data_IF_716209898628
#
_entry.id   IF_716209898628
#
_cell.length_a   1.000
_cell.length_b   1.000
_cell.length_c   1.000
_cell.angle_alpha   90.00
_cell.angle_beta   90.00
_cell.angle_gamma   90.00
#
_symmetry.space_group_name_H-M   'P 1'
#
loop_
_entity.id
_entity.type
_entity.pdbx_description
1 polymer ?
#
# COMPACT_ATOMS: atom_id res chain seq x y z
N UNK A 1 -5.29 9.88 20.07
CA UNK A 1 -5.90 11.42 19.62
C UNK A 1 -6.86 11.31 20.22
N UNK A 2 -7.13 12.47 21.23
CA UNK A 2 -8.34 12.00 21.90
C UNK A 2 -10.13 13.29 21.66
N UNK A 3 -9.22 14.31 21.14
CA UNK A 3 -10.83 15.60 20.14
C UNK A 3 -9.56 16.24 18.97
N UNK A 4 -10.70 16.89 18.25
CA UNK A 4 -10.15 18.01 17.38
C UNK A 4 -11.37 18.72 17.66
N UNK A 5 -10.86 20.48 17.87
CA UNK A 5 -11.43 21.57 18.20
C UNK A 5 -10.94 22.52 16.79
N UNK A 6 -12.25 23.52 16.67
CA UNK A 6 -12.04 24.44 15.99
C UNK A 6 -12.63 25.92 16.42
N UNK A 7 -11.67 26.92 16.89
CA UNK A 7 -12.12 28.14 17.16
C UNK A 7 -11.87 29.06 16.12
N UNK A 8 -12.74 30.16 16.35
CA UNK A 8 -13.27 31.09 15.31
C UNK A 8 -13.27 32.24 15.56
N UNK A 9 -12.53 33.48 15.52
CA UNK A 9 -12.78 34.80 15.55
C UNK A 9 -12.82 35.64 14.53
N UNK A 10 -12.07 36.80 14.53
CA UNK A 10 -12.81 38.15 13.34
C UNK A 10 -11.90 37.86 12.13
N UNK A 11 -10.64 37.30 12.23
CA UNK A 11 -9.68 37.46 11.47
C UNK A 11 -8.65 35.86 11.74
N UNK A 12 -8.98 35.10 11.93
CA UNK A 12 -8.52 33.87 12.37
C UNK A 12 -9.24 32.57 12.50
N UNK A 13 -9.03 31.49 11.83
CA UNK A 13 -9.76 30.25 12.35
C UNK A 13 -8.41 29.59 13.23
N UNK A 14 -8.75 28.62 14.62
CA UNK A 14 -7.92 28.12 15.09
C UNK A 14 -8.65 26.58 14.76
N UNK A 15 -7.56 25.58 14.30
CA UNK A 15 -7.44 24.40 14.40
C UNK A 15 -6.99 23.37 16.04
N UNK A 16 -7.29 22.95 16.54
CA UNK A 16 -6.70 22.24 17.83
C UNK A 16 -6.62 20.61 17.78
N UNK A 17 -5.74 20.13 17.90
CA UNK A 17 -5.97 18.66 18.59
C UNK A 17 -5.12 18.14 19.32
N UNK A 18 -6.20 17.41 20.40
CA UNK A 18 -5.48 16.98 21.48
C UNK A 18 -5.02 15.83 21.87
N UNK A 19 -4.04 15.44 22.23
CA UNK A 19 -2.67 14.50 21.94
C UNK A 19 -2.68 13.48 23.02
N UNK A 20 -2.46 12.05 23.16
CA UNK A 20 -1.91 11.71 24.75
C UNK A 20 -0.46 11.98 24.72
N UNK A 21 0.39 12.34 23.83
CA UNK A 21 1.37 12.74 23.81
C UNK A 21 1.90 13.80 22.74
N UNK A 22 3.64 14.27 23.21
CA UNK A 22 3.76 15.24 21.71
C UNK A 22 4.40 14.51 20.91
N UNK A 23 3.84 15.15 19.29
CA UNK A 23 4.07 14.01 18.19
C UNK A 23 4.97 14.64 17.60
N UNK A 24 5.88 14.42 16.33
CA UNK A 24 6.67 15.11 15.07
C UNK A 24 4.89 15.62 14.05
N UNK A 25 5.43 16.53 13.11
CA UNK A 25 4.53 16.76 12.69
C UNK A 25 4.81 17.66 11.25
N UNK A 26 4.47 17.48 10.27
CA UNK A 26 4.90 18.61 9.20
C UNK A 26 3.08 19.14 8.63
N UNK A 27 3.18 19.97 7.95
CA UNK A 27 2.37 21.43 7.67
C UNK A 27 2.43 21.44 6.02
N UNK A 28 1.73 20.87 5.08
CA UNK A 28 1.72 21.49 3.58
C UNK A 28 0.21 22.20 2.93
N UNK A 29 0.32 22.68 2.18
CA UNK A 29 -1.16 23.19 1.32
C UNK A 29 -1.20 22.45 -0.15
N UNK A 30 -2.43 21.95 -0.36
CA UNK A 30 -2.65 21.86 -1.90
C UNK A 30 -4.01 23.24 -2.35
N UNK A 31 -3.51 22.94 -3.78
CA UNK A 31 -4.49 23.73 -4.50
C UNK A 31 -5.32 22.44 -5.11
N UNK A 32 -6.75 23.46 -5.69
CA UNK A 32 -6.92 22.84 -6.56
C UNK A 32 -7.91 21.52 -6.08
N UNK A 33 -9.01 21.38 -4.54
CA UNK A 33 -9.51 22.21 -4.24
C UNK A 33 -8.34 22.78 -3.12
N UNK A 34 -8.45 24.25 -2.50
CA UNK A 34 -7.51 24.56 -1.51
C UNK A 34 -7.47 23.67 -0.02
N UNK A 35 -6.52 23.08 0.58
CA UNK A 35 -6.59 21.90 1.44
C UNK A 35 -5.24 22.81 2.08
N UNK A 36 -5.00 22.33 3.54
CA UNK A 36 -3.73 22.55 4.36
C UNK A 36 -3.92 20.34 4.84
N UNK A 37 -2.51 20.07 4.72
CA UNK A 37 -2.77 19.08 5.13
C UNK A 37 -1.30 19.17 6.53
N UNK A 38 -1.89 17.91 7.36
CA UNK A 38 -1.02 18.03 8.74
C UNK A 38 -0.59 16.55 8.54
N UNK A 39 0.70 16.13 8.12
CA UNK A 39 1.13 14.66 8.89
C UNK A 39 1.73 14.69 10.08
N UNK A 40 1.44 13.66 11.09
CA UNK A 40 2.09 13.25 12.44
C UNK A 40 2.40 12.25 12.68
N UNK A 41 2.92 11.72 13.21
CA UNK A 41 3.40 10.30 13.70
C UNK A 41 2.18 9.75 13.96
N UNK A 42 2.21 8.10 13.99
CA UNK A 42 1.16 7.07 14.06
C UNK A 42 0.27 7.53 15.40
N UNK A 43 -1.04 7.92 15.17
CA UNK A 43 -1.60 7.91 16.53
C UNK A 43 -2.90 7.02 16.59
N UNK A 44 -3.49 6.40 18.11
CA UNK A 44 -4.42 6.15 17.84
C UNK A 44 -5.97 6.73 17.68
N UNK A 45 -6.68 6.73 17.25
CA UNK A 45 -7.79 8.25 16.97
C UNK A 45 -9.15 6.98 17.85
N UNK A 46 -8.99 8.28 18.99
CA UNK A 46 -10.30 8.26 20.04
C UNK A 46 -11.88 8.95 19.79
N UNK A 47 -11.49 9.86 18.72
CA UNK A 47 -12.44 10.58 18.57
C UNK A 47 -13.21 9.65 16.86
N UNK A 48 -14.64 9.54 17.29
CA UNK A 48 -15.20 8.92 16.03
C UNK A 48 -14.64 8.83 14.51
N UNK A 49 -15.32 7.97 13.84
CA UNK A 49 -15.20 8.04 12.29
C UNK A 49 -14.87 9.46 11.17
N UNK A 50 -13.35 9.23 11.11
CA UNK A 50 -12.71 9.42 10.01
C UNK A 50 -12.93 11.34 9.54
N UNK A 51 -13.80 12.56 10.19
CA UNK A 51 -13.77 13.56 9.81
C UNK A 51 -15.05 14.56 10.31
N UNK A 52 -15.08 15.50 10.43
CA UNK A 52 -16.07 16.29 10.80
C UNK A 52 -16.63 17.69 9.99
N UNK A 53 -17.74 18.24 10.10
CA UNK A 53 -18.06 19.40 9.45
C UNK A 53 -16.58 20.36 10.08
N UNK A 54 -16.37 21.44 9.44
CA UNK A 54 -15.44 22.33 9.77
C UNK A 54 -16.46 24.08 10.35
N UNK A 55 -15.30 24.52 10.73
CA UNK A 55 -15.87 25.94 10.98
C UNK A 55 -14.69 27.30 10.82
N UNK A 56 -15.38 28.30 10.40
CA UNK A 56 -14.64 29.51 9.65
C UNK A 56 -13.90 28.86 8.50
N UNK A 57 -13.08 29.35 8.28
CA UNK A 57 -11.82 29.10 6.93
C UNK A 57 -11.95 27.85 6.74
N UNK A 58 -12.42 26.83 7.47
CA UNK A 58 -12.29 24.83 7.01
C UNK A 58 -13.63 24.61 6.92
N UNK A 59 -14.33 24.37 6.07
CA UNK A 59 -15.25 23.89 5.87
C UNK A 59 -15.76 22.52 5.90
N UNK A 60 -14.54 21.75 5.98
CA UNK A 60 -14.78 19.92 6.83
C UNK A 60 -13.31 19.67 7.12
N UNK A 61 -13.23 18.76 7.90
CA UNK A 61 -11.56 18.51 8.49
C UNK A 61 -11.84 16.47 7.91
N UNK A 62 -10.78 15.74 7.80
CA UNK A 62 -11.03 14.63 7.85
C UNK A 62 -9.52 14.26 8.22
N UNK A 63 -9.86 12.93 8.93
CA UNK A 63 -8.20 12.46 9.48
C UNK A 63 -8.27 10.90 9.65
N UNK A 64 -6.74 10.50 9.49
CA UNK A 64 -6.79 8.72 9.60
C UNK A 64 -5.40 8.44 9.57
N UNK A 65 -4.99 7.21 9.63
CA UNK A 65 -4.04 6.44 9.47
C UNK A 65 -3.03 6.49 8.00
N UNK A 66 -2.80 7.60 7.62
CA UNK A 66 -2.26 7.55 6.19
C UNK A 66 -1.36 6.71 5.69
N UNK A 67 -0.19 6.59 6.40
CA UNK A 67 0.69 5.48 6.22
C UNK A 67 1.58 4.67 7.45
N UNK A 68 1.56 3.51 7.52
CA UNK A 68 2.33 2.91 9.08
C UNK A 68 3.01 4.01 9.56
N UNK A 69 3.52 4.24 10.33
CA UNK A 69 4.01 5.20 11.28
C UNK A 69 3.53 6.76 10.87
N UNK A 70 3.01 7.03 9.82
CA UNK A 70 1.69 8.60 10.17
C UNK A 70 0.64 8.51 9.80
N UNK A 71 0.19 9.68 10.91
CA UNK A 71 -1.81 9.51 10.76
C UNK A 71 -1.18 11.08 9.79
N UNK A 72 -2.56 11.22 9.48
CA UNK A 72 -2.77 12.20 8.89
C UNK A 72 -4.09 13.12 8.86
N UNK A 73 -4.18 14.72 8.83
CA UNK A 73 -5.10 15.81 8.86
C UNK A 73 -5.35 16.07 7.55
N UNK A 74 -6.58 16.39 7.33
CA UNK A 74 -6.79 17.10 5.98
C UNK A 74 -8.19 18.35 6.29
N UNK A 75 -7.63 19.24 6.45
CA UNK A 75 -8.45 20.28 6.49
C UNK A 75 -8.93 21.24 5.02
N UNK A 76 -10.17 20.84 4.50
CA UNK A 76 -10.57 21.42 2.95
C UNK A 76 -10.98 23.23 3.66
N UNK A 77 -10.93 23.47 2.85
CA UNK A 77 -10.82 25.59 2.88
C UNK A 77 -11.91 25.47 1.94
N UNK A 78 -12.70 26.55 2.43
CA UNK A 78 -13.99 27.43 1.59
C UNK A 78 -13.32 28.99 1.30
N UNK A 79 -11.66 29.00 1.94
CA UNK A 79 -11.11 30.13 1.28
C UNK A 79 -9.88 30.15 0.93
N UNK A 80 -8.69 30.75 0.55
CA UNK A 80 -7.21 30.57 0.52
C UNK A 80 -6.93 31.05 1.87
N UNK A 81 -6.22 30.00 2.45
CA UNK A 81 -5.35 30.73 3.95
C UNK A 81 -3.62 30.28 3.54
N UNK A 82 -3.31 31.20 5.26
CA UNK A 82 -2.13 30.82 4.98
C UNK A 82 -1.90 30.48 6.69
N UNK A 83 -1.04 29.47 6.68
CA UNK A 83 -0.59 29.26 8.36
C UNK A 83 0.16 30.47 8.94
N UNK A 84 -0.56 30.95 10.27
CA UNK A 84 0.23 32.23 10.68
C UNK A 84 0.97 31.31 11.83
N UNK A 85 0.47 30.43 12.63
CA UNK A 85 1.30 29.81 13.50
C UNK A 85 1.40 28.42 13.85
N UNK A 86 1.76 27.69 14.17
CA UNK A 86 1.88 26.28 14.70
C UNK A 86 3.11 25.88 15.79
N UNK A 87 2.53 25.61 16.86
CA UNK A 87 3.08 25.09 17.96
C UNK A 87 2.31 23.96 19.00
N UNK A 88 3.04 23.28 19.90
CA UNK A 88 2.43 22.50 20.88
C UNK A 88 2.19 23.39 22.63
N UNK A 89 0.96 22.96 22.61
CA UNK A 89 0.92 23.54 24.38
C UNK A 89 1.18 22.03 25.16
N UNK A 90 1.49 22.16 26.18
CA UNK A 90 2.20 21.19 26.92
C UNK A 90 1.16 21.01 27.84
N UNK A 91 1.06 19.35 28.53
CA UNK A 91 -0.39 19.16 29.52
C UNK A 91 -0.24 20.56 30.53
N UNK A 92 -1.95 20.65 31.00
CA UNK A 92 -1.94 21.78 32.22
C UNK A 92 -3.28 21.03 32.80
N UNK A 93 -3.22 20.77 33.85
CA UNK A 93 -4.10 20.12 35.13
C UNK A 93 -5.28 19.33 34.50
N UNK A 94 -6.02 19.91 33.33
CA UNK A 94 -7.08 19.17 33.21
C UNK A 94 -6.95 18.93 31.27
N UNK A 95 -6.02 19.10 30.74
CA UNK A 95 -5.89 19.58 29.35
C UNK A 95 -4.56 18.70 28.85
N UNK A 96 -4.60 17.69 28.06
CA UNK A 96 -3.50 16.58 27.78
C UNK A 96 -2.74 17.66 26.61
N UNK A 97 -1.78 17.36 25.50
CA UNK A 97 -0.49 17.90 24.94
C UNK A 97 -1.92 18.08 23.98
N UNK A 98 -1.64 19.76 23.56
CA UNK A 98 -2.62 19.95 22.38
C UNK A 98 -2.04 20.94 21.02
N UNK A 99 -1.69 20.16 19.88
CA UNK A 99 -0.94 21.14 18.11
C UNK A 99 -2.02 22.23 18.12
N UNK A 100 -1.72 22.72 18.12
CA UNK A 100 -2.20 24.08 17.54
C UNK A 100 -2.04 24.91 16.40
N UNK A 101 -2.96 25.24 15.56
CA UNK A 101 -2.88 25.36 14.20
C UNK A 101 -3.87 26.69 14.03
N UNK A 102 -3.07 28.19 14.10
CA UNK A 102 -3.74 29.21 13.43
C UNK A 102 -3.35 29.67 12.41
N UNK A 103 -4.83 29.79 11.24
CA UNK A 103 -5.07 30.48 9.91
C UNK A 103 -5.16 31.87 9.88
N UNK A 104 -4.68 32.15 8.50
CA UNK A 104 -5.27 33.40 8.48
C UNK A 104 -5.65 33.56 7.08
N UNK A 105 -6.62 34.71 6.65
CA UNK A 105 -7.12 34.52 5.24
C UNK A 105 -6.12 35.10 4.60
N UNK A 106 -5.83 34.85 2.66
CA UNK A 106 -5.13 35.44 2.10
C UNK A 106 -5.16 34.75 0.78
N UNK A 107 -4.15 35.93 -0.22
CA UNK A 107 -4.63 35.56 -1.84
C UNK A 107 -4.62 34.13 -2.18
N UNK A 108 -5.23 33.99 -3.38
CA UNK A 108 -5.23 33.02 -4.09
C UNK A 108 -3.97 32.65 -4.49
N UNK A 109 -3.48 34.13 -5.01
CA UNK A 109 -1.86 33.72 -5.86
C UNK A 109 -0.59 33.59 -4.28
N UNK A 110 -1.09 33.93 -3.17
CA UNK A 110 -0.22 33.76 -2.16
C UNK A 110 -0.29 32.05 -1.94
N UNK A 111 -1.22 31.61 -1.59
CA UNK A 111 -1.74 30.37 -1.46
C UNK A 111 -1.05 29.41 -2.50
N UNK A 112 -1.19 29.63 -3.48
CA UNK A 112 -0.74 28.74 -4.70
C UNK A 112 0.79 28.52 -4.75
N UNK A 113 1.25 30.40 -4.34
CA UNK A 113 3.07 30.58 -3.84
C UNK A 113 3.82 29.82 -2.89
N UNK A 114 2.88 29.26 -2.28
CA UNK A 114 3.34 28.68 -1.04
C UNK A 114 2.80 27.34 -0.68
N UNK A 115 2.50 26.53 -1.84
CA UNK A 115 2.63 25.55 -2.32
C UNK A 115 3.97 24.61 -1.71
N UNK A 116 4.45 24.64 -0.22
CA UNK A 116 5.75 23.87 0.21
C UNK A 116 5.85 22.02 -0.02
N UNK A 117 7.08 21.77 -0.30
CA UNK A 117 7.38 20.91 0.08
C UNK A 117 7.15 20.39 1.99
N UNK A 118 6.85 19.14 2.26
CA UNK A 118 6.50 19.02 3.36
C UNK A 118 7.61 19.76 4.45
N UNK A 119 8.05 20.61 5.17
CA UNK A 119 8.87 21.04 6.08
C UNK A 119 8.68 20.24 7.59
N UNK A 120 9.52 19.52 7.76
CA UNK A 120 9.55 19.44 8.99
C UNK A 120 10.04 20.77 9.73
N UNK A 121 8.83 21.20 11.01
CA UNK A 121 9.32 21.61 12.07
C UNK A 121 9.77 21.01 12.81
N UNK A 122 10.68 20.41 13.40
CA UNK A 122 11.31 20.57 14.79
C UNK A 122 11.54 21.78 15.50
N UNK A 123 11.04 21.79 16.78
CA UNK A 123 11.26 22.52 17.68
C UNK A 123 12.56 22.67 18.28
N UNK A 124 13.33 24.13 17.93
CA UNK A 124 14.65 24.23 18.18
C UNK A 124 15.39 23.42 19.42
N UNK A 125 16.28 22.89 19.58
CA UNK A 125 17.84 22.68 20.25
C UNK A 125 18.65 21.47 19.47
N UNK A 126 18.76 21.70 18.13
CA UNK A 126 20.21 21.30 17.76
C UNK A 126 20.37 21.70 16.69
N UNK A 127 21.67 21.58 16.40
CA UNK A 127 22.27 21.93 14.70
C UNK A 127 22.20 21.00 13.63
N UNK A 128 21.98 21.80 12.51
CA UNK A 128 21.77 20.53 11.33
C UNK A 128 22.72 19.56 11.22
N UNK A 129 22.17 18.66 11.23
CA UNK A 129 22.81 17.74 10.67
C UNK A 129 22.72 17.25 9.30
N UNK A 130 23.59 16.88 8.40
CA UNK A 130 23.27 17.11 7.17
C UNK A 130 22.07 15.81 6.25
N UNK A 131 21.41 16.18 5.31
CA UNK A 131 20.55 15.79 4.82
C UNK A 131 20.90 14.69 4.73
N UNK A 132 20.47 13.43 5.56
CA UNK A 132 20.79 12.17 5.36
C UNK A 132 19.41 11.85 3.96
N UNK A 133 20.64 11.16 2.99
CA UNK A 133 19.55 10.82 1.80
C UNK A 133 18.93 9.35 2.58
N UNK A 134 17.87 8.85 2.47
CA UNK A 134 17.02 8.06 3.19
C UNK A 134 17.86 6.62 3.16
N UNK A 135 18.82 6.92 4.59
CA UNK A 135 19.14 5.30 4.40
C UNK A 135 18.37 4.32 4.78
N UNK A 136 18.23 3.76 3.82
CA UNK A 136 18.01 2.18 3.33
C UNK A 136 18.68 1.35 4.31
N UNK A 137 18.35 1.52 5.51
CA UNK A 137 19.44 1.19 6.37
C UNK A 137 20.09 0.13 6.28
N UNK A 138 21.75 -0.39 6.24
CA UNK A 138 22.89 -1.30 6.29
C UNK A 138 22.31 -2.30 5.68
N UNK A 139 21.48 -3.26 5.28
CA UNK A 139 21.07 -4.28 4.17
C UNK A 139 21.49 -4.43 2.96
N UNK A 140 22.70 -5.39 3.23
CA UNK A 140 23.57 -5.69 1.74
C UNK A 140 22.73 -7.03 0.99
N UNK A 141 21.55 -6.99 1.69
CA UNK A 141 20.31 -7.65 0.67
C UNK A 141 19.25 -7.16 0.53
N UNK A 142 18.92 -7.20 -0.85
CA UNK A 142 17.51 -6.76 -1.03
C UNK A 142 16.31 -7.49 -0.39
N UNK A 143 15.16 -6.92 0.14
CA UNK A 143 13.84 -7.81 1.13
C UNK A 143 13.04 -7.75 -0.10
N UNK A 144 12.11 -9.32 0.07
CA UNK A 144 11.25 -9.09 -0.92
C UNK A 144 10.10 -9.72 -0.17
N UNK A 145 8.78 -9.43 0.01
CA UNK A 145 7.91 -9.62 0.61
C UNK A 145 6.89 -10.62 -0.34
N UNK A 146 6.60 -12.24 0.28
CA UNK A 146 5.97 -12.82 -0.91
C UNK A 146 4.84 -12.92 0.15
N UNK A 147 3.41 -13.10 -0.42
CA UNK A 147 2.17 -13.19 -0.06
C UNK A 147 1.19 -14.36 -0.56
N UNK A 148 1.59 -15.34 0.46
CA UNK A 148 0.55 -16.13 -0.09
C UNK A 148 -1.27 -16.09 -0.15
N UNK A 149 -1.75 -16.18 -1.14
CA UNK A 149 -2.51 -15.62 -1.38
C UNK A 149 -3.74 -16.51 -0.04
N UNK A 150 -5.06 -16.29 0.61
CA UNK A 150 -5.80 -16.58 1.05
C UNK A 150 -5.46 -17.46 2.36
N UNK A 151 -5.63 -17.98 3.04
CA UNK A 151 -5.26 -18.67 3.95
C UNK A 151 -6.44 -18.94 5.48
N UNK A 152 -6.57 -19.92 6.66
CA UNK A 152 -7.56 -19.85 7.00
C UNK A 152 -8.97 -20.63 6.86
N UNK A 153 -9.87 -19.55 7.11
CA UNK A 153 -11.63 -19.36 6.84
C UNK A 153 -11.64 -19.29 5.11
N UNK A 154 -10.73 -18.67 4.62
CA UNK A 154 -10.54 -18.09 3.07
C UNK A 154 -10.04 -19.65 2.37
N UNK A 155 -10.77 -20.72 1.73
CA UNK A 155 -9.69 -21.62 1.19
C UNK A 155 -9.34 -20.72 -0.61
N UNK A 156 -9.90 -19.85 -1.16
CA UNK A 156 -9.84 -19.30 -2.53
C UNK A 156 -10.24 -20.50 -2.99
N UNK A 157 -10.16 -20.49 -4.28
CA UNK A 157 -10.23 -21.54 -5.02
C UNK A 157 -10.44 -23.18 -4.57
N UNK A 158 -11.64 -23.90 -5.10
CA UNK A 158 -11.85 -25.47 -4.71
C UNK A 158 -11.74 -26.01 -6.02
N UNK A 159 -11.26 -25.39 -7.12
CA UNK A 159 -11.01 -26.09 -8.26
C UNK A 159 -12.59 -26.26 -8.82
N UNK A 160 -12.86 -26.58 -10.03
CA UNK A 160 -14.45 -27.11 -10.50
C UNK A 160 -15.11 -28.14 -10.07
N UNK A 161 -16.08 -28.28 -9.18
CA UNK A 161 -16.97 -29.38 -8.55
C UNK A 161 -15.93 -29.88 -7.76
N UNK A 162 -14.81 -29.49 -6.98
CA UNK A 162 -14.12 -29.74 -5.92
C UNK A 162 -13.27 -31.20 -6.65
N UNK A 163 -12.43 -30.80 -7.52
CA UNK A 163 -11.56 -31.65 -8.80
C UNK A 163 -10.20 -31.45 -8.49
N UNK A 164 -9.99 -30.18 -7.95
CA UNK A 164 -8.59 -29.88 -7.03
C UNK A 164 -8.62 -30.27 -5.79
N UNK A 165 -7.22 -31.90 -5.50
CA UNK A 165 -6.94 -32.61 -4.49
C UNK A 165 -6.59 -31.51 -3.10
N UNK A 166 -6.57 -30.00 -3.66
CA UNK A 166 -5.83 -29.18 -2.72
C UNK A 166 -6.53 -27.83 -3.23
N UNK A 167 -7.10 -26.92 -1.70
CA UNK A 167 -7.90 -25.83 -2.14
C UNK A 167 -6.26 -24.50 -2.80
N UNK A 168 -6.58 -23.41 -3.00
CA UNK A 168 -5.67 -22.35 -3.55
C UNK A 168 -5.34 -21.94 -2.52
N UNK A 169 -5.64 -22.04 -1.42
CA UNK A 169 -4.44 -21.44 0.03
C UNK A 169 -3.45 -22.48 0.33
N UNK A 170 -3.75 -23.93 -0.11
CA UNK A 170 -2.35 -24.68 0.36
C UNK A 170 -1.59 -24.45 -1.31
N UNK A 171 -1.85 -24.57 -1.78
CA UNK A 171 -1.03 -24.33 -3.43
C UNK A 171 -0.37 -23.15 -3.60
N UNK A 172 -0.76 -22.21 -2.58
CA UNK A 172 -0.18 -21.09 -2.82
C UNK A 172 0.98 -20.71 -1.74
N UNK A 173 0.63 -21.19 -0.83
CA UNK A 173 1.34 -21.08 0.06
C UNK A 173 2.76 -22.57 0.12
N UNK A 174 2.42 -23.37 -0.64
CA UNK A 174 3.36 -24.32 -1.02
C UNK A 174 4.52 -23.25 -2.19
N UNK A 175 4.00 -22.71 -2.84
CA UNK A 175 4.37 -22.34 -4.28
C UNK A 175 5.18 -21.21 -3.56
N UNK A 176 4.51 -20.01 -2.49
CA UNK A 176 5.55 -19.13 -2.12
C UNK A 176 6.71 -19.30 -0.82
N UNK A 177 6.42 -20.88 -0.80
CA UNK A 177 7.90 -21.29 0.10
C UNK A 177 8.76 -21.71 -0.65
N UNK A 178 8.40 -22.45 -1.69
CA UNK A 178 9.62 -22.87 -2.65
C UNK A 178 10.55 -21.97 -3.47
N UNK A 179 9.48 -20.66 -3.66
CA UNK A 179 9.70 -19.24 -4.11
C UNK A 179 11.29 -18.70 -3.31
N UNK A 180 10.41 -18.66 -1.80
CA UNK A 180 11.34 -18.23 -0.60
C UNK A 180 12.94 -19.00 -0.67
N UNK A 181 12.83 -19.79 -0.30
CA UNK A 181 14.10 -20.88 -0.31
C UNK A 181 14.88 -21.03 -2.20
N UNK A 182 14.34 -20.70 -3.14
CA UNK A 182 14.96 -20.45 -4.42
C UNK A 182 15.67 -18.99 -4.33
N UNK A 183 14.87 -18.27 -3.74
CA UNK A 183 15.90 -16.56 -3.57
C UNK A 183 16.50 -16.40 -2.85
N UNK A 184 16.54 -17.07 -1.34
CA UNK A 184 17.10 -16.95 -0.17
C UNK A 184 18.40 -17.66 -0.43
N UNK A 185 18.27 -18.56 -1.34
CA UNK A 185 19.66 -20.19 -1.65
C UNK A 185 20.57 -18.74 -2.24
N UNK A 186 19.98 -17.65 -3.36
CA UNK A 186 21.07 -16.91 -3.73
C UNK A 186 22.18 -16.36 -3.02
N UNK A 187 21.60 -15.97 -1.75
CA UNK A 187 22.39 -15.26 -0.75
C UNK A 187 22.60 -13.90 -0.96
N UNK A 188 21.61 -13.11 -1.84
CA UNK A 188 21.49 -11.73 -2.83
C UNK A 188 19.70 -11.63 -2.10
N UNK A 189 19.30 -12.28 -1.97
CA UNK A 189 17.74 -12.02 -1.09
C UNK A 189 17.28 -12.38 0.49
N UNK A 190 16.74 -11.19 1.06
CA UNK A 190 15.66 -11.81 1.71
C UNK A 190 14.54 -12.10 2.20
N UNK A 191 14.16 -12.85 2.37
CA UNK A 191 12.36 -12.87 2.00
C UNK A 191 11.45 -13.23 3.01
N UNK A 192 10.56 -12.39 3.40
CA UNK A 192 9.28 -12.60 4.08
C UNK A 192 7.91 -13.00 4.07
N UNK A 193 7.47 -14.09 4.47
CA UNK A 193 6.10 -14.35 4.32
C UNK A 193 4.96 -13.44 5.31
N UNK A 194 4.22 -13.16 4.11
CA UNK A 194 2.99 -12.17 4.77
C UNK A 194 2.00 -13.78 5.87
N UNK A 195 2.41 -14.53 5.28
CA UNK A 195 1.67 -16.25 6.20
C UNK A 195 2.98 -17.36 6.09
N UNK A 196 3.52 -17.98 6.94
CA UNK A 196 3.78 -19.16 7.01
C UNK A 196 3.33 -20.44 7.21
N UNK A 197 1.94 -20.15 7.44
CA UNK A 197 1.12 -21.62 7.85
C UNK A 197 -0.56 -21.08 7.41
N UNK A 198 -1.48 -22.11 7.54
CA UNK A 198 -2.89 -21.41 7.23
C UNK A 198 -3.88 -20.95 8.27
N UNK A 199 -3.19 -19.61 8.10
CA UNK A 199 -4.01 -18.67 9.01
C UNK A 199 -4.87 -17.78 7.31
N UNK A 200 -5.81 -16.34 8.18
CA UNK A 200 -6.16 -15.69 7.13
C UNK A 200 -5.32 -14.24 8.08
N UNK A 201 -4.94 -13.74 6.67
CA UNK A 201 -4.41 -12.55 6.70
C UNK A 201 -5.42 -11.41 6.02
N UNK A 202 -5.91 -10.00 6.60
CA UNK A 202 -6.53 -9.54 5.93
C UNK A 202 -5.68 -8.54 4.67
N UNK A 203 -6.40 -8.18 3.74
CA UNK A 203 -5.72 -7.64 2.76
C UNK A 203 -4.89 -6.44 2.82
N UNK A 204 -5.14 -5.53 3.12
CA UNK A 204 -4.43 -4.37 4.11
C UNK A 204 -3.17 -4.79 4.94
N UNK A 205 -3.42 -5.66 5.82
CA UNK A 205 -2.37 -6.72 6.33
C UNK A 205 -0.89 -7.00 5.87
N UNK A 206 -1.69 -7.44 4.43
CA UNK A 206 -0.23 -8.07 3.94
C UNK A 206 0.05 -6.93 3.32
N UNK A 207 -0.11 -5.87 2.58
CA UNK A 207 0.85 -5.23 2.13
C UNK A 207 1.48 -4.07 3.25
N UNK A 208 0.52 -3.46 4.54
CA UNK A 208 1.36 -3.51 5.64
C UNK A 208 2.65 -4.13 6.10
N UNK A 209 2.71 -5.32 5.65
CA UNK A 209 3.75 -6.10 6.08
C UNK A 209 5.18 -5.60 4.88
N UNK A 210 4.87 -5.32 4.06
CA UNK A 210 5.91 -4.91 2.82
C UNK A 210 6.24 -3.28 3.43
N UNK A 211 5.20 -2.85 3.61
CA UNK A 211 5.72 -1.57 3.82
C UNK A 211 6.28 -1.41 5.29
N UNK A 212 5.75 -1.84 7.00
CA UNK A 212 6.72 -2.06 7.43
C UNK A 212 7.67 -2.65 7.88
N UNK A 213 8.44 -3.49 6.90
CA UNK A 213 9.99 -3.75 6.91
C UNK A 213 10.89 -3.26 5.64
N UNK A 214 9.89 -2.41 4.82
CA UNK A 214 10.70 -1.58 3.94
C UNK A 214 10.97 -2.58 2.59
N UNK A 215 10.14 -3.09 2.03
CA UNK A 215 10.37 -4.15 1.37
C UNK A 215 11.03 -3.56 0.11
N UNK A 216 12.09 -4.05 -0.37
CA UNK A 216 12.42 -3.70 -1.78
C UNK A 216 11.12 -3.87 -3.25
N UNK A 217 10.33 -5.10 -2.98
CA UNK A 217 9.38 -6.44 -3.76
C UNK A 217 8.52 -6.67 -3.17
N UNK A 218 6.79 -6.65 -3.68
CA UNK A 218 6.06 -7.40 -3.02
C UNK A 218 5.60 -8.15 -4.29
N UNK A 219 4.98 -9.94 -3.90
CA UNK A 219 4.56 -10.18 -4.82
C UNK A 219 3.38 -11.45 -4.23
N UNK A 220 2.08 -11.14 -4.71
CA UNK A 220 1.14 -12.01 -4.38
C UNK A 220 1.26 -13.17 -4.83
N UNK A 221 1.11 -14.02 -3.95
CA UNK A 221 0.80 -15.53 -5.34
C UNK A 221 -0.16 -16.54 -5.14
N UNK A 222 -1.11 -16.47 -6.21
CA UNK A 222 -2.34 -17.29 -6.25
C UNK A 222 -2.23 -18.20 -7.52
N UNK A 223 -3.36 -18.79 -7.43
CA UNK A 223 -3.72 -19.76 -8.52
C UNK A 223 -5.27 -19.60 -8.39
N UNK A 224 -5.32 -18.82 -9.93
CA UNK A 224 -7.03 -18.63 -10.34
C UNK A 224 -7.96 -19.44 -10.56
N UNK A 225 -9.27 -19.49 -10.71
CA UNK A 225 -10.27 -20.29 -11.62
C UNK A 225 -11.32 -19.02 -11.98
N UNK A 226 -11.21 -20.20 -13.11
CA UNK A 226 -12.22 -19.23 -14.58
C UNK A 226 -13.31 -20.39 -14.77
N UNK A 227 -14.63 -19.76 -15.37
CA UNK A 227 -16.09 -21.02 -15.46
C UNK A 227 -15.28 -21.92 -16.51
N UNK A 228 -14.70 -21.55 -17.73
CA UNK A 228 -14.28 -22.66 -19.07
C UNK A 228 -12.96 -23.12 -18.48
N UNK A 229 -12.78 -24.41 -17.72
CA UNK A 229 -11.57 -25.31 -17.76
C UNK A 229 -10.33 -25.94 -18.47
N UNK A 230 -11.08 -24.82 -20.30
CA UNK A 230 -9.91 -24.76 -20.99
C UNK A 230 -8.57 -23.93 -21.09
N UNK A 231 -9.15 -22.87 -20.28
CA UNK A 231 -8.18 -22.22 -19.83
C UNK A 231 -7.05 -22.68 -18.89
N UNK A 232 -5.76 -21.80 -19.30
CA UNK A 232 -4.73 -22.55 -18.36
C UNK A 232 -3.47 -21.19 -18.86
N UNK A 233 -2.54 -21.66 -18.19
CA UNK A 233 -1.06 -20.80 -18.04
C UNK A 233 -1.16 -19.37 -16.64
N UNK A 234 -0.35 -18.79 -16.49
CA UNK A 234 0.72 -17.92 -15.54
C UNK A 234 0.08 -16.50 -16.13
N UNK A 235 -0.15 -15.75 -15.57
CA UNK A 235 -0.78 -14.22 -15.82
C UNK A 235 -0.28 -13.28 -14.41
N UNK A 236 0.23 -11.77 -14.87
CA UNK A 236 0.92 -11.21 -13.68
C UNK A 236 -0.10 -10.23 -13.77
N UNK A 237 -0.98 -9.46 -12.90
CA UNK A 237 -1.76 -8.71 -12.71
C UNK A 237 -0.90 -7.52 -11.84
N UNK A 238 -1.06 -5.74 -12.33
CA UNK A 238 -1.00 -4.61 -11.60
C UNK A 238 -1.76 -4.28 -11.12
N UNK A 239 -1.35 -3.18 -10.56
CA UNK A 239 -2.21 -2.61 -9.86
C UNK A 239 -3.32 -1.04 -10.79
N UNK A 240 -4.19 -1.35 -11.39
CA UNK A 240 -4.82 -0.31 -11.68
C UNK A 240 -6.00 0.38 -10.92
N UNK A 241 -6.74 1.73 -11.36
CA UNK A 241 -8.16 1.82 -10.90
C UNK A 241 -9.18 1.28 -11.98
N UNK A 242 -8.51 1.06 -13.38
CA UNK A 242 -9.50 0.08 -14.60
C UNK A 242 -8.56 -1.12 -14.59
N UNK A 243 -9.44 -1.94 -14.40
CA UNK A 243 -9.40 -3.54 -15.13
C UNK A 243 -9.01 -3.32 -16.49
N UNK A 244 -7.88 -3.93 -17.11
CA UNK A 244 -7.42 -4.21 -18.88
C UNK A 244 -8.63 -5.00 -19.35
N UNK A 245 -9.53 -5.62 -18.80
CA UNK A 245 -10.55 -6.13 -19.45
C UNK A 245 -11.52 -7.06 -18.31
N UNK A 246 -12.71 -7.87 -18.86
CA UNK A 246 -13.45 -8.33 -17.98
C UNK A 246 -12.92 -9.16 -16.89
N UNK A 247 -11.98 -10.17 -17.80
CA UNK A 247 -11.63 -10.91 -16.92
C UNK A 247 -10.43 -10.93 -15.54
N UNK A 248 -10.09 -9.64 -15.86
CA UNK A 248 -9.27 -8.86 -14.66
C UNK A 248 -10.40 -8.29 -14.03
N UNK A 249 -10.81 -7.51 -14.37
CA UNK A 249 -12.10 -7.16 -13.68
C UNK A 249 -13.15 -8.14 -12.66
N UNK A 250 -13.36 -9.22 -13.08
CA UNK A 250 -13.61 -10.59 -12.71
C UNK A 250 -12.87 -11.00 -11.19
N UNK A 251 -11.72 -11.30 -11.61
CA UNK A 251 -10.36 -11.88 -10.76
C UNK A 251 -10.58 -10.62 -9.72
N UNK A 252 -10.38 -9.26 -10.22
CA UNK A 252 -10.41 -8.37 -8.59
C UNK A 252 -11.41 -8.35 -7.67
N UNK A 253 -13.00 -9.10 -8.60
CA UNK A 253 -14.36 -8.35 -7.42
C UNK A 253 -14.25 -9.84 -6.70
N UNK A 254 -13.49 -10.85 -6.95
CA UNK A 254 -13.35 -11.99 -6.46
C UNK A 254 -12.48 -12.36 -5.13
N UNK A 255 -10.79 -11.34 -5.55
CA UNK A 255 -10.09 -11.43 -4.54
C UNK A 255 -10.49 -10.03 -3.53
N UNK A 256 -10.79 -9.46 -4.01
CA UNK A 256 -11.46 -8.28 -3.15
C UNK A 256 -12.61 -8.67 -1.86
N UNK A 257 -13.37 -9.79 -2.52
CA UNK A 257 -14.21 -10.11 -1.47
C UNK A 257 -14.10 -11.34 -0.27
N UNK A 258 -12.75 -11.32 0.28
CA UNK A 258 -12.30 -12.26 1.15
C UNK A 258 -12.50 -11.27 2.13
N UNK A 259 -12.07 -9.97 2.68
CA UNK A 259 -12.03 -9.25 3.47
C UNK A 259 -13.93 -8.81 3.32
N UNK A 260 -14.82 -8.92 2.66
CA UNK A 260 -16.32 -8.69 3.35
C UNK A 260 -16.81 -9.99 4.04
N UNK A 261 -16.42 -11.21 3.52
CA UNK A 261 -16.65 -12.36 4.31
C UNK A 261 -16.42 -12.47 5.55
N UNK A 262 -14.96 -11.72 6.32
CA UNK A 262 -14.52 -11.46 7.43
C UNK A 262 -15.23 -10.76 8.26
N UNK A 263 -16.18 -9.92 7.68
CA UNK A 263 -16.88 -8.75 8.15
C UNK A 263 -16.84 -7.54 8.41
N UNK A 264 -15.97 -7.22 7.01
CA UNK A 264 -15.25 -6.18 6.69
C UNK A 264 -16.45 -5.26 6.12
N UNK A 265 -17.19 -4.09 5.79
CA UNK A 265 -17.56 -3.33 4.98
C UNK A 265 -16.21 -2.56 4.23
N UNK A 266 -16.35 -2.95 2.97
CA UNK A 266 -15.61 -2.45 1.96
C UNK A 266 -16.13 -0.70 1.86
N UNK A 267 -17.48 -0.53 1.94
CA UNK A 267 -17.67 0.74 1.36
C UNK A 267 -17.52 2.04 2.87
N UNK A 268 -16.97 1.91 3.24
CA UNK A 268 -16.92 2.65 4.87
C UNK A 268 -15.30 2.83 4.94
N UNK A 269 -15.00 2.79 3.27
CA UNK A 269 -13.86 3.46 3.45
C UNK A 269 -13.05 4.69 2.07
N UNK A 270 -12.74 6.36 2.96
CA UNK A 270 -12.64 7.27 2.12
C UNK A 270 -12.05 7.22 1.13
N UNK A 271 -12.19 7.45 0.19
CA UNK A 271 -11.36 6.61 -1.49
C UNK A 271 -10.15 7.93 -1.46
N UNK A 272 -10.42 9.08 -1.05
CA UNK A 272 -9.84 10.20 -1.19
C UNK A 272 -8.83 10.76 -0.42
N UNK A 273 -8.01 10.70 -0.30
CA UNK A 273 -6.63 11.67 0.11
C UNK A 273 -5.83 11.25 -0.82
N UNK A 274 -5.92 11.75 -1.90
CA UNK A 274 -4.35 11.84 -3.11
C UNK A 274 -4.68 13.17 -3.52
N UNK A 275 -3.03 13.71 -2.63
CA UNK A 275 -2.34 15.20 -2.76
C UNK A 275 -1.62 14.46 -3.93
N UNK A 276 -1.25 15.29 -5.17
CA UNK A 276 -0.09 15.16 -6.26
C UNK A 276 0.93 14.49 -6.07
N UNK A 277 1.76 14.51 -4.97
CA UNK A 277 2.73 14.08 -4.51
C UNK A 277 2.95 12.32 -4.34
N UNK A 278 1.46 12.06 -3.60
CA UNK A 278 0.83 10.78 -3.35
C UNK A 278 1.09 10.51 -4.53
N UNK A 279 0.15 10.67 -5.77
CA UNK A 279 0.01 10.30 -7.32
C UNK A 279 0.99 10.15 -7.99
N UNK A 280 2.14 10.76 -7.44
CA UNK A 280 3.48 10.86 -8.37
C UNK A 280 4.27 9.24 -7.64
N UNK A 281 4.24 9.43 -6.31
CA UNK A 281 4.68 8.13 -5.53
C UNK A 281 4.33 6.77 -6.20
N UNK A 282 2.62 7.11 -6.16
CA UNK A 282 1.59 5.99 -6.68
C UNK A 282 2.56 5.14 -7.99
N UNK A 283 2.54 6.84 -9.02
CA UNK A 283 2.56 6.49 -10.34
C UNK A 283 4.25 6.25 -10.29
N UNK A 284 5.07 6.45 -9.88
CA UNK A 284 6.42 5.74 -9.87
C UNK A 284 6.32 4.24 -9.55
N UNK A 285 5.84 3.68 -7.90
CA UNK A 285 5.68 2.15 -7.89
C UNK A 285 4.49 1.78 -8.69
N UNK A 286 4.01 2.07 -9.09
CA UNK A 286 3.57 1.66 -10.17
C UNK A 286 3.89 1.39 -11.76
N UNK A 287 4.62 2.34 -12.40
CA UNK A 287 5.49 2.39 -13.01
C UNK A 287 6.77 1.11 -12.43
N UNK A 288 7.28 1.09 -11.67
CA UNK A 288 8.44 0.38 -11.09
C UNK A 288 7.74 -1.37 -10.92
N UNK A 289 6.03 -1.58 -10.62
CA UNK A 289 5.43 -2.62 -10.49
C UNK A 289 5.43 -2.98 -12.56
N UNK A 290 4.96 -2.03 -13.01
CA UNK A 290 4.93 -2.68 -14.33
C UNK A 290 6.66 -3.11 -14.87
N UNK A 291 7.37 -2.55 -14.90
CA UNK A 291 8.35 -2.59 -15.15
C UNK A 291 8.80 -4.43 -14.50
N UNK A 292 8.88 -4.72 -13.30
CA UNK A 292 8.70 -6.23 -12.49
C UNK A 292 8.02 -6.98 -13.13
N UNK A 293 6.72 -6.77 -13.56
CA UNK A 293 5.98 -7.65 -14.18
C UNK A 293 6.19 -7.95 -15.88
N UNK A 294 7.15 -6.59 -16.58
CA UNK A 294 7.36 -7.21 -17.75
C UNK A 294 8.60 -8.41 -17.62
N UNK A 295 10.02 -7.98 -16.51
CA UNK A 295 11.02 -8.76 -16.33
C UNK A 295 10.11 -10.27 -16.31
N UNK A 296 8.95 -10.06 -15.30
CA UNK A 296 8.80 -11.71 -14.75
C UNK A 296 8.03 -12.37 -15.70
N UNK A 297 7.43 -11.85 -16.53
CA UNK A 297 6.38 -12.35 -17.74
C UNK A 297 7.71 -13.37 -18.72
N UNK A 298 8.77 -11.62 -18.96
CA UNK A 298 9.97 -12.54 -19.71
C UNK A 298 10.54 -14.09 -19.28
N UNK A 299 10.91 -13.84 -18.22
CA UNK A 299 11.37 -15.15 -17.44
C UNK A 299 10.38 -16.11 -16.97
N UNK A 300 9.09 -16.32 -17.00
CA UNK A 300 8.30 -17.31 -16.46
C UNK A 300 7.96 -17.81 -18.05
N UNK A 301 8.04 -17.50 -19.61
CA UNK A 301 8.18 -17.89 -20.31
C UNK A 301 8.82 -19.33 -20.48
N UNK A 302 9.95 -19.50 -20.05
CA UNK A 302 11.39 -20.88 -20.11
C UNK A 302 10.37 -21.59 -18.73
N UNK A 303 9.73 -21.35 -18.00
CA UNK A 303 9.02 -22.47 -16.99
C UNK A 303 7.75 -22.82 -16.74
N UNK A 304 6.98 -21.78 -17.52
CA UNK A 304 5.12 -22.23 -17.41
C UNK A 304 4.46 -21.84 -18.61
N UNK A 305 3.61 -22.35 -18.66
CA UNK A 305 2.78 -21.67 -19.91
C UNK A 305 2.38 -20.11 -19.61
N UNK A 306 2.38 -19.34 -20.21
CA UNK A 306 1.32 -17.90 -20.07
C UNK A 306 0.03 -17.55 -21.16
N UNK A 307 -0.27 -17.02 -20.02
CA UNK A 307 -2.17 -16.54 -20.92
C UNK A 307 -1.51 -16.00 -22.53
N UNK A 308 -2.15 -15.67 -23.00
CA UNK A 308 -2.00 -14.90 -24.70
C UNK A 308 -1.84 -13.39 -24.07
N UNK A 309 -2.61 -12.66 -22.92
CA UNK A 309 -2.52 -11.67 -22.71
C UNK A 309 -1.54 -11.87 -20.71
N UNK A 310 -0.37 -11.98 -20.78
CA UNK A 310 -0.25 -12.48 -19.54
C UNK A 310 0.10 -11.16 -18.59
N UNK A 311 0.37 -10.43 -18.71
CA UNK A 311 0.43 -9.41 -18.18
C UNK A 311 -0.92 -8.32 -18.14
N UNK A 312 -1.67 -8.20 -17.07
CA UNK A 312 -2.88 -7.21 -17.22
C UNK A 312 -3.10 -6.54 -15.99
N UNK A 313 -3.93 -5.38 -15.94
CA UNK A 313 -4.09 -4.70 -14.80
C UNK A 313 -5.41 -4.67 -14.21
N UNK A 314 -5.31 -4.88 -12.45
CA UNK A 314 -6.55 -4.59 -11.84
C UNK A 314 -6.52 -3.99 -10.66
N UNK A 315 -7.80 -3.23 -10.46
CA UNK A 315 -8.07 -2.73 -8.99
C UNK A 315 -8.16 -4.05 -7.63
N UNK A 316 -7.24 -4.31 -7.39
CA UNK A 316 -6.59 -5.46 -6.19
C UNK A 316 -6.52 -4.64 -5.27
N UNK A 317 -7.22 -5.05 -3.75
CA UNK A 317 -6.54 -4.31 -2.77
C UNK A 317 -5.19 -5.00 -2.14
N UNK A 318 -4.87 -6.40 -2.43
CA UNK A 318 -3.87 -6.32 -2.11
C UNK A 318 -2.66 -5.85 -2.08
N UNK A 319 -2.68 -5.10 -3.65
CA UNK A 319 -1.74 -4.35 -4.28
C UNK A 319 -1.57 -2.81 -3.75
N UNK A 320 -2.48 -2.32 -2.85
CA UNK A 320 -2.91 -0.77 -2.72
C UNK A 320 -1.98 -0.43 -1.66
N UNK A 321 -0.56 -0.62 -1.53
CA UNK A 321 0.90 -0.31 -1.31
C UNK A 321 1.26 1.13 -2.17
N UNK A 322 1.52 2.24 -1.23
CA UNK A 322 1.87 3.15 -1.94
C UNK A 322 3.30 3.36 -2.15
N UNK A 323 4.15 2.74 -1.98
CA UNK A 323 5.64 2.71 -1.83
C UNK A 323 6.56 1.78 -2.10
N UNK A 324 6.04 0.85 -2.16
CA UNK A 324 6.41 -0.62 -2.37
C UNK A 324 5.87 -1.51 -3.82
N UNK A 325 6.88 -1.55 -4.88
CA UNK A 325 6.80 -2.08 -6.09
C UNK A 325 6.24 -3.78 -6.04
N UNK A 326 4.45 -3.91 -6.12
CA UNK A 326 4.15 -4.64 -6.25
C UNK A 326 3.29 -5.42 -7.51
N UNK A 327 2.81 -7.09 -7.54
CA UNK A 327 2.38 -7.68 -8.72
C UNK A 327 1.66 -8.86 -7.35
N UNK A 328 0.43 -8.75 -8.46
CA UNK A 328 0.11 -10.11 -7.98
C UNK A 328 0.42 -11.55 -9.05
N UNK A 329 0.93 -12.44 -8.85
CA UNK A 329 0.95 -13.49 -9.63
C UNK A 329 0.23 -14.85 -9.16
N UNK A 330 -0.67 -14.81 -10.61
CA UNK A 330 -1.41 -16.34 -11.38
C UNK A 330 -0.30 -17.43 -11.23
N UNK A 331 -0.48 -17.97 -10.89
CA UNK A 331 0.79 -19.60 -11.32
C UNK A 331 0.37 -19.81 -12.59
N UNK A 332 -1.38 -20.37 -12.34
CA UNK A 332 -2.02 -20.99 -13.79
C UNK A 332 -3.43 -21.13 -13.07
N UNK A 333 -4.21 -21.70 -13.37
CA UNK A 333 -5.57 -22.23 -13.13
C UNK A 333 -5.75 -23.51 -12.28
N UNK A 334 -6.39 -23.76 -11.28
CA UNK A 334 -6.98 -24.79 -10.51
C UNK A 334 -7.91 -25.49 -10.94
N UNK A 335 -8.89 -24.68 -11.94
CA UNK A 335 -9.98 -25.58 -12.84
C UNK A 335 -9.15 -26.25 -14.15
N UNK A 336 -8.07 -25.94 -14.45
CA UNK A 336 -8.16 -26.58 -15.26
C UNK A 336 -6.78 -27.65 -14.99
N UNK A 337 -6.82 -28.84 -15.46
CA UNK A 337 -6.94 -30.13 -14.85
C UNK A 337 -5.43 -30.06 -15.06
N UNK A 338 -4.39 -30.06 -15.62
CA UNK A 338 -3.31 -29.41 -15.88
C UNK A 338 -2.46 -29.32 -15.47
N UNK A 339 -2.62 -27.67 -15.16
CA UNK A 339 -2.34 -26.67 -14.88
C UNK A 339 -2.35 -27.02 -12.73
N UNK A 340 -3.39 -27.46 -12.34
CA UNK A 340 -3.78 -28.14 -11.69
C UNK A 340 -2.58 -29.16 -11.30
N UNK A 341 -2.51 -29.82 -11.70
CA UNK A 341 -1.29 -31.44 -11.71
C UNK A 341 0.00 -30.89 -11.72
N UNK A 342 0.22 -29.87 -12.71
CA UNK A 342 2.10 -29.36 -12.36
C UNK A 342 2.02 -28.47 -11.46
N UNK A 343 1.29 -27.26 -10.80
CA UNK A 343 1.25 -26.38 -9.63
C UNK A 343 1.49 -27.33 -8.55
N UNK A 344 1.27 -28.85 -8.21
CA UNK A 344 1.07 -29.81 -7.23
C UNK A 344 3.04 -30.01 -7.25
N UNK A 345 3.51 -30.32 -8.54
CA UNK A 345 4.72 -30.82 -8.69
C UNK A 345 6.15 -30.01 -7.99
N UNK A 346 6.90 -30.54 -7.25
CA UNK A 346 7.96 -29.73 -6.48
C UNK A 346 9.20 -29.36 -7.76
N UNK A 347 8.93 -29.89 -8.76
CA UNK A 347 9.82 -29.93 -9.71
C UNK A 347 9.10 -28.51 -10.90
N UNK A 348 8.37 -28.40 -11.00
CA UNK A 348 7.14 -27.46 -11.65
C UNK A 348 7.35 -25.92 -10.47
N UNK A 349 6.84 -26.18 -9.29
CA UNK A 349 7.32 -24.61 -8.66
C UNK A 349 8.66 -24.43 -8.39
N UNK A 350 9.50 -25.43 -8.56
CA UNK A 350 11.46 -24.72 -8.36
C UNK A 350 11.36 -24.44 -9.93
N UNK A 351 10.92 -24.34 -10.99
CA UNK A 351 11.30 -24.09 -12.07
C UNK A 351 10.83 -22.49 -12.14
N UNK A 352 9.45 -22.71 -11.92
CA UNK A 352 8.92 -21.09 -11.60
C UNK A 352 9.91 -20.32 -10.77
N UNK A 353 10.12 -21.07 -9.79
CA UNK A 353 10.93 -19.82 -8.48
C UNK A 353 12.20 -19.47 -9.08
N UNK A 354 12.88 -20.32 -9.94
CA UNK A 354 13.78 -20.02 -10.56
C UNK A 354 14.21 -19.02 -11.60
N UNK A 355 12.59 -19.29 -12.48
CA UNK A 355 12.29 -17.82 -13.06
C UNK A 355 12.01 -16.78 -12.57
N UNK A 356 11.44 -16.70 -11.67
CA UNK A 356 11.31 -15.11 -10.35
C UNK A 356 12.35 -15.27 -9.62
N UNK A 357 13.36 -15.84 -9.41
CA UNK A 357 14.79 -15.05 -9.19
C UNK A 357 15.64 -14.39 -10.41
N UNK A 358 15.18 -14.86 -11.39
CA UNK A 358 15.66 -14.46 -12.99
C UNK A 358 15.43 -12.99 -12.92
N UNK A 359 13.84 -13.17 -13.02
CA UNK A 359 13.15 -12.37 -13.16
C UNK A 359 13.55 -10.69 -12.14
N UNK A 360 13.51 -11.24 -11.07
CA UNK A 360 14.13 -10.50 -9.63
C UNK A 360 15.54 -9.57 -10.05
N UNK A 361 16.79 -10.56 -10.04
CA UNK A 361 17.62 -10.10 -10.15
C UNK A 361 17.76 -8.91 -12.34
N UNK A 362 16.94 -9.29 -12.99
CA UNK A 362 17.38 -8.57 -14.10
C UNK A 362 16.58 -6.99 -13.85
N UNK A 363 15.25 -6.94 -12.79
CA UNK A 363 14.62 -6.04 -12.30
C UNK A 363 15.81 -4.94 -11.41
N UNK A 364 15.96 -5.64 -10.70
CA UNK A 364 17.15 -4.67 -9.83
C UNK A 364 18.11 -4.38 -10.27
N UNK A 365 18.67 -4.86 -10.96
CA UNK A 365 19.91 -4.66 -12.37
C UNK A 365 19.50 -3.53 -13.20
N UNK A 366 18.43 -3.86 -13.71
CA UNK A 366 17.73 -2.68 -14.77
C UNK A 366 17.60 -1.15 -13.97
N UNK A 367 16.98 -1.43 -12.88
CA UNK A 367 16.59 -0.11 -12.28
C UNK A 367 17.44 0.49 -10.97
N UNK A 368 18.21 -0.15 -10.36
CA UNK A 368 19.00 0.30 -9.48
C UNK A 368 20.49 -0.06 -9.94
N UNK A 369 21.31 -0.21 -10.93
CA UNK A 369 22.18 -0.29 -11.02
C UNK A 369 22.94 0.68 -11.23
N UNK A 370 22.63 1.54 -10.77
CA UNK A 370 23.21 2.89 -11.26
C UNK A 370 23.13 3.91 -10.01
N UNK A 371 24.21 3.34 -9.07
CA UNK A 371 24.49 4.30 -7.57
C UNK A 371 25.93 3.91 -7.33
#
# INVERSE_FOLDING_TARGET
MTAARIGVDKHRTRFVLELSDKVEFSIFTLADPNRIVIDIAEVDWKIGPGGAEGDGFIERYRYGLFKPGTSRIVLDLKYPVKVDKSFFLPPKKNYPYRFVLDLKKTSQTDFAGNIRKPRKMTLASRPPEPVVESTRSGRTKKLIVLDPGHGGHDPGNLGKNGSSAFPEKTVALTAAQTIKRELERTGRYEVILTRSRDIYVKHRARSGVAHSHQADLFISVHCDSIADSRVRGATVYTLSEKASDREAAALAARENKSDIIAGMDLEAEPDEVQGILIELLQRETMNLSSSFATELVGQLKSSTLLRTRPHRTANLLVLKGLDVPSVLLELGYLTNKTDAALLMQKETQQKIGRSIVRAVDHYFQKNFASN
#
